data_IF_313293837595
#
_entry.id   IF_313293837595
#
_cell.length_a   1.000
_cell.length_b   1.000
_cell.length_c   1.000
_cell.angle_alpha   90.00
_cell.angle_beta   90.00
_cell.angle_gamma   90.00
#
_symmetry.space_group_name_H-M   'P 1'
#
loop_
_entity.id
_entity.type
_entity.pdbx_description
1 polymer ?
#
# COMPACT_ATOMS: atom_id res chain seq x y z
N UNK A 1 7.37 -47.17 1.98
CA UNK A 1 8.51 -46.74 1.44
C UNK A 1 7.56 -44.81 1.33
N UNK A 2 7.65 -44.01 2.38
CA UNK A 2 7.08 -43.03 2.21
C UNK A 2 7.37 -42.17 1.14
N UNK A 3 6.56 -41.31 -0.03
CA UNK A 3 7.33 -40.64 -0.69
C UNK A 3 6.81 -39.36 -0.46
N UNK A 4 7.57 -38.23 0.41
CA UNK A 4 7.39 -36.89 1.02
C UNK A 4 6.95 -36.30 0.00
N UNK A 5 6.12 -35.23 0.72
CA UNK A 5 5.62 -34.43 -0.54
C UNK A 5 6.49 -33.22 -1.00
N UNK A 6 6.26 -32.27 -2.42
CA UNK A 6 6.07 -30.80 -2.61
C UNK A 6 6.95 -30.32 -2.30
N UNK A 7 7.92 -30.04 -2.91
CA UNK A 7 8.88 -28.91 -2.87
C UNK A 7 8.05 -27.59 -2.70
N UNK A 8 7.86 -26.93 -1.42
CA UNK A 8 7.04 -25.96 -1.12
C UNK A 8 8.35 -24.59 -1.55
N UNK A 9 8.64 -24.71 -2.70
CA UNK A 9 8.93 -23.15 -3.46
C UNK A 9 7.99 -22.02 -3.30
N UNK A 10 6.83 -21.72 -1.83
CA UNK A 10 6.58 -20.62 -2.19
C UNK A 10 7.29 -19.36 -2.49
N UNK A 11 6.87 -18.63 -3.78
CA UNK A 11 7.58 -17.77 -4.29
C UNK A 11 7.90 -16.48 -3.59
N UNK A 12 8.55 -16.39 -3.14
CA UNK A 12 8.97 -15.07 -1.66
C UNK A 12 9.82 -14.11 -2.84
N UNK A 13 9.82 -13.86 -3.72
CA UNK A 13 10.68 -12.77 -4.45
C UNK A 13 9.96 -11.53 -4.34
N UNK A 14 10.22 -10.56 -3.40
CA UNK A 14 9.65 -9.15 -3.74
C UNK A 14 9.67 -7.97 -2.34
N UNK A 15 10.40 -9.00 -1.54
CA UNK A 15 10.26 -8.24 -0.18
C UNK A 15 11.46 -8.63 0.61
N UNK A 16 11.88 -7.72 1.40
CA UNK A 16 13.23 -7.08 2.11
C UNK A 16 12.54 -7.45 3.72
N UNK A 17 13.57 -8.13 4.55
CA UNK A 17 13.30 -8.40 5.51
C UNK A 17 14.27 -7.37 6.47
N UNK A 18 13.84 -6.29 7.52
CA UNK A 18 15.37 -5.48 8.17
C UNK A 18 15.05 -5.14 9.62
N UNK A 19 16.75 -5.97 9.95
CA UNK A 19 15.37 -6.07 11.91
C UNK A 19 15.58 -4.89 12.42
N UNK A 20 16.47 -3.85 12.15
CA UNK A 20 16.99 -2.67 12.49
C UNK A 20 16.47 -1.61 12.61
N UNK A 21 15.27 -1.52 12.06
CA UNK A 21 14.11 -0.21 11.67
C UNK A 21 14.04 0.77 13.04
N UNK A 22 14.10 1.93 13.48
CA UNK A 22 13.87 2.90 14.51
C UNK A 22 12.29 2.76 14.52
N UNK A 23 11.82 2.40 13.18
CA UNK A 23 10.47 2.83 13.57
C UNK A 23 9.42 1.38 13.65
N UNK A 24 10.68 0.19 14.02
CA UNK A 24 9.98 -0.92 13.91
C UNK A 24 9.49 -1.57 12.76
N UNK A 25 9.80 -0.93 11.44
CA UNK A 25 9.17 -1.45 9.99
C UNK A 25 9.88 -2.02 9.83
N UNK A 26 9.89 -3.80 9.72
CA UNK A 26 10.90 -4.94 9.52
C UNK A 26 10.02 -4.94 7.78
N UNK A 27 9.60 -4.88 7.47
CA UNK A 27 9.15 -5.51 5.95
C UNK A 27 9.47 -4.52 4.80
N UNK A 28 10.09 -4.39 3.83
CA UNK A 28 9.97 -3.63 3.00
C UNK A 28 9.89 -4.05 1.25
N UNK A 29 9.73 -3.02 0.62
CA UNK A 29 9.26 -3.49 -0.49
C UNK A 29 10.67 -3.13 -1.38
N UNK A 30 11.00 -4.00 -2.04
CA UNK A 30 12.35 -3.78 -3.19
C UNK A 30 12.24 -2.80 -4.54
N UNK A 31 10.73 -3.03 -4.29
CA UNK A 31 10.57 -1.76 -6.07
C UNK A 31 10.56 -0.29 -5.70
N UNK A 32 10.08 -0.16 -4.14
CA UNK A 32 9.36 1.18 -4.20
C UNK A 32 10.53 1.55 -2.55
N UNK A 33 10.74 0.49 -1.70
CA UNK A 33 11.56 1.48 -0.80
C UNK A 33 10.53 1.32 0.42
N UNK A 34 9.17 0.98 0.24
CA UNK A 34 8.38 1.67 1.43
C UNK A 34 8.39 0.55 2.27
N UNK A 35 8.25 0.87 3.86
CA UNK A 35 8.55 -0.14 4.59
C UNK A 35 7.34 -0.23 5.37
N UNK A 36 7.03 -1.25 5.88
CA UNK A 36 5.82 -1.65 6.92
C UNK A 36 6.13 -2.57 8.00
N UNK A 37 5.08 -2.39 8.78
CA UNK A 37 5.04 -2.96 10.46
C UNK A 37 5.28 -4.34 10.31
N UNK A 38 4.48 -4.91 9.11
CA UNK A 38 3.86 -6.06 8.86
C UNK A 38 3.65 -6.84 7.60
N UNK A 39 3.73 -8.00 7.55
CA UNK A 39 4.01 -8.90 5.64
C UNK A 39 2.62 -8.62 5.36
N UNK A 40 1.93 -8.38 6.34
CA UNK A 40 0.38 -8.41 5.13
C UNK A 40 0.14 -6.80 4.72
N UNK A 41 0.73 -5.85 5.36
CA UNK A 41 0.90 -4.31 4.92
C UNK A 41 1.93 -4.75 3.20
N UNK A 42 2.85 -5.02 4.09
CA UNK A 42 3.32 -4.93 2.53
C UNK A 42 2.76 -6.19 1.24
N UNK A 43 2.45 -7.05 1.56
CA UNK A 43 1.79 -7.93 0.40
C UNK A 43 0.81 -7.05 0.19
N UNK A 44 -0.34 -6.44 0.52
CA UNK A 44 -1.41 -5.74 -0.21
C UNK A 44 -0.53 -4.89 -1.13
N UNK A 45 0.25 -3.92 -0.22
CA UNK A 45 1.19 -2.87 -1.02
C UNK A 45 1.52 -3.48 -2.30
N UNK A 46 2.47 -5.03 -2.54
CA UNK A 46 2.81 -5.45 -3.41
C UNK A 46 2.60 -5.21 -4.38
N UNK A 47 0.45 -6.08 -4.29
CA UNK A 47 -0.08 -6.61 -5.10
C UNK A 47 -1.28 -5.26 -5.64
N UNK A 48 -1.37 -4.35 -4.75
CA UNK A 48 -2.46 -3.42 -5.25
C UNK A 48 -1.72 -1.66 -5.23
N UNK A 49 -0.51 -1.12 -4.46
CA UNK A 49 -0.53 -0.06 -4.94
C UNK A 49 1.20 0.08 -5.43
N UNK A 50 1.82 -0.93 -5.31
CA UNK A 50 3.33 -0.85 -5.63
C UNK A 50 3.43 -0.51 -6.88
N UNK A 51 3.78 0.54 -7.61
CA UNK A 51 4.48 0.86 -9.62
C UNK A 51 2.95 1.16 -9.87
N UNK A 52 1.72 1.49 -8.60
CA UNK A 52 0.79 2.00 -9.46
C UNK A 52 0.72 3.35 -9.69
N UNK A 53 0.26 3.92 -10.84
CA UNK A 53 0.15 5.44 -10.81
C UNK A 53 -0.98 5.90 -10.38
N UNK A 54 -1.14 6.51 -9.38
CA UNK A 54 -2.12 7.62 -8.54
C UNK A 54 -2.58 8.62 -9.89
N UNK A 55 -4.07 8.25 -9.73
CA UNK A 55 -5.21 8.69 -11.30
C UNK A 55 -5.66 10.27 -10.76
N UNK A 56 -6.02 9.67 -9.12
CA UNK A 56 -7.28 10.91 -8.66
C UNK A 56 -6.39 11.59 -7.70
N UNK A 57 -6.59 13.07 -8.11
CA UNK A 57 -6.39 14.26 -7.03
C UNK A 57 -7.04 14.83 -6.69
N UNK A 58 -7.31 15.21 -5.19
CA UNK A 58 -7.98 16.07 -4.98
C UNK A 58 -7.87 17.59 -5.34
N UNK A 59 -9.07 18.47 -6.42
CA UNK A 59 -9.05 19.51 -6.38
C UNK A 59 -8.51 20.81 -5.32
N UNK A 60 -8.88 20.12 -4.06
CA UNK A 60 -8.97 21.40 -2.74
C UNK A 60 -7.83 21.34 -2.38
N UNK A 61 -6.73 20.40 -2.24
CA UNK A 61 -5.65 20.28 -1.45
C UNK A 61 -4.51 19.59 -2.11
N UNK A 62 -4.78 19.14 -3.37
CA UNK A 62 -3.96 18.16 -4.36
C UNK A 62 -3.80 17.68 -3.91
N UNK A 63 -3.79 16.53 -2.80
CA UNK A 63 -3.38 15.23 -2.47
C UNK A 63 -3.98 14.25 -3.44
N UNK A 64 -2.56 13.22 -3.82
CA UNK A 64 -3.30 12.03 -4.58
C UNK A 64 -3.65 11.19 -4.14
N UNK A 65 -4.55 10.16 -4.83
CA UNK A 65 -5.17 9.09 -4.35
C UNK A 65 -5.47 7.56 -5.75
N UNK A 66 -4.84 6.68 -4.94
CA UNK A 66 -4.78 5.76 -5.83
C UNK A 66 -6.60 5.50 -6.79
N UNK A 67 -7.04 5.18 -5.43
CA UNK A 67 -8.70 4.89 -5.86
C UNK A 67 -9.75 5.93 -6.05
N UNK A 68 -10.73 6.18 -6.59
CA UNK A 68 -12.25 6.94 -6.79
C UNK A 68 -12.19 6.58 -5.10
N UNK A 69 -12.86 5.82 -4.50
CA UNK A 69 -13.65 5.69 -3.46
C UNK A 69 -12.24 6.31 -2.30
N UNK A 70 -11.07 6.36 -1.88
CA UNK A 70 -10.18 6.70 -0.91
C UNK A 70 -10.22 8.59 -1.72
N UNK A 71 -10.70 9.12 -2.60
CA UNK A 71 -10.37 10.22 -3.03
C UNK A 71 -11.94 10.88 -2.12
N UNK A 72 -12.95 10.37 -2.78
CA UNK A 72 -14.44 10.40 -2.35
C UNK A 72 -14.48 10.96 -0.75
N UNK A 73 -14.11 9.92 -0.18
CA UNK A 73 -14.01 9.79 1.40
C UNK A 73 -13.52 10.90 2.05
N UNK A 74 -12.04 11.23 1.18
CA UNK A 74 -10.92 12.00 1.97
C UNK A 74 -12.23 13.48 1.72
N UNK A 75 -12.56 14.01 0.75
CA UNK A 75 -13.22 14.94 0.39
C UNK A 75 -14.43 15.16 1.70
N UNK A 76 -15.45 14.30 1.68
CA UNK A 76 -16.41 14.15 2.94
C UNK A 76 -15.93 14.31 4.07
N UNK A 77 -13.96 13.46 4.61
CA UNK A 77 -13.80 13.69 5.74
C UNK A 77 -13.36 14.95 6.12
N UNK A 78 -12.74 15.83 5.02
CA UNK A 78 -11.29 16.54 5.18
C UNK A 78 -11.57 18.06 4.73
N UNK A 79 -12.86 18.13 3.64
CA UNK A 79 -13.22 19.18 2.97
C UNK A 79 -14.70 19.14 2.54
N UNK A 80 -15.48 18.37 3.80
CA UNK A 80 -17.17 18.80 3.87
C UNK A 80 -17.56 20.05 3.57
N UNK A 81 -17.47 21.35 4.32
CA UNK A 81 -17.69 22.33 4.20
C UNK A 81 -17.26 23.17 2.71
N UNK A 82 -16.29 22.33 2.03
CA UNK A 82 -15.74 23.09 0.71
C UNK A 82 -16.76 22.04 -0.13
N UNK A 83 -17.04 21.01 -0.45
CA UNK A 83 -17.72 20.19 -1.15
C UNK A 83 -18.99 20.61 -1.51
N UNK A 84 -19.91 21.17 -0.41
CA UNK A 84 -21.33 21.91 -0.57
C UNK A 84 -21.12 23.31 -1.58
N UNK A 85 -19.77 23.46 -1.38
CA UNK A 85 -19.82 24.94 -2.32
C UNK A 85 -19.66 25.00 -3.87
N UNK A 86 -19.58 23.08 -4.57
CA UNK A 86 -19.21 23.22 -5.96
C UNK A 86 -20.34 22.63 -6.33
N UNK A 87 -21.93 22.93 -5.69
CA UNK A 87 -22.92 22.39 -6.54
C UNK A 87 -24.03 23.85 -6.75
#
# INVERSE_FOLDING_TARGET
AAQEAINNQSNTQGFSIIENDPLNRKFGCDRCRTRYHNFSSLMHHNKHECGIKKLYVCQICFRDFLRKYHLDKHIINTHLKEFELQK
#
